data_IF_963703003282
#
_entry.id   IF_963703003282
#
_cell.length_a   1.000
_cell.length_b   1.000
_cell.length_c   1.000
_cell.angle_alpha   90.00
_cell.angle_beta   90.00
_cell.angle_gamma   90.00
#
_symmetry.space_group_name_H-M   'P 1'
#
loop_
_entity.id
_entity.type
_entity.pdbx_description
1 polymer ?
#
# COMPACT_ATOMS: atom_id res chain seq x y z
N UNK A 1 -0.31 3.00 -10.78
CA UNK A 1 -0.35 2.91 -9.38
C UNK A 1 -1.38 2.25 -8.93
N UNK A 2 -1.07 1.47 -7.74
CA UNK A 2 -2.02 0.94 -7.14
C UNK A 2 -2.39 1.10 -5.89
N UNK A 3 -3.46 1.06 -5.39
CA UNK A 3 -3.52 1.23 -3.54
C UNK A 3 -3.80 -0.33 -3.02
N UNK A 4 -2.91 -0.26 -2.10
CA UNK A 4 -2.89 -1.61 -1.10
C UNK A 4 -3.24 -1.29 0.56
N UNK A 5 -2.85 -2.13 1.36
CA UNK A 5 -3.18 -1.97 2.88
C UNK A 5 -4.16 -2.26 3.24
N UNK A 6 -4.56 -1.02 4.51
CA UNK A 6 -5.40 -1.02 5.24
C UNK A 6 -6.72 -0.45 4.75
N UNK A 7 -6.63 0.51 4.12
CA UNK A 7 -7.31 1.60 2.77
C UNK A 7 -8.18 0.36 1.74
N UNK A 8 -7.22 -0.60 1.18
CA UNK A 8 -7.92 -1.30 0.26
C UNK A 8 -8.81 -2.78 1.06
N UNK A 9 -8.37 -3.15 2.18
CA UNK A 9 -8.69 -4.19 2.92
C UNK A 9 -10.13 -3.41 3.41
N UNK A 10 -10.26 -2.25 4.15
CA UNK A 10 -11.50 -1.58 4.54
C UNK A 10 -12.70 -1.36 3.40
N UNK A 11 -12.12 -1.30 2.03
CA UNK A 11 -12.98 -1.36 1.11
C UNK A 11 -13.36 -2.43 0.74
N UNK A 12 -13.04 -3.80 0.73
CA UNK A 12 -13.26 -4.82 0.76
C UNK A 12 -14.24 -5.06 1.59
N UNK A 13 -14.07 -4.78 3.07
CA UNK A 13 -15.15 -5.41 4.10
C UNK A 13 -16.19 -5.03 3.97
N UNK A 14 -17.54 -5.82 5.00
CA UNK A 14 -18.49 -4.99 4.75
C UNK A 14 -18.92 -4.15 6.14
N UNK A 15 -19.39 -3.02 6.01
CA UNK A 15 -19.81 -2.17 7.23
C UNK A 15 -20.20 -2.52 8.31
N UNK A 16 -21.27 -3.89 8.67
CA UNK A 16 -21.65 -3.99 9.40
C UNK A 16 -20.31 -5.06 9.66
N UNK A 17 -19.26 -4.74 10.77
CA UNK A 17 -18.42 -5.62 11.51
C UNK A 17 -16.93 -4.85 11.43
N UNK A 18 -17.31 -3.79 10.32
CA UNK A 18 -15.80 -3.27 10.46
C UNK A 18 -16.31 -1.81 11.29
N UNK A 19 -15.52 -1.64 12.43
CA UNK A 19 -15.39 -0.12 13.52
C UNK A 19 -14.01 0.20 13.16
N UNK A 20 -13.35 0.31 12.46
CA UNK A 20 -11.74 0.53 12.61
C UNK A 20 -11.71 1.43 10.99
N UNK A 21 -11.19 2.62 10.83
CA UNK A 21 -10.88 3.40 9.95
C UNK A 21 -9.67 3.59 9.39
N UNK A 22 -9.12 3.49 8.07
CA UNK A 22 -7.67 3.63 7.75
C UNK A 22 -7.01 5.10 7.96
N UNK A 23 -5.98 4.91 8.50
CA UNK A 23 -4.96 5.76 9.12
C UNK A 23 -4.23 6.11 8.21
N UNK A 24 -4.12 6.03 7.14
CA UNK A 24 -2.99 6.00 6.35
C UNK A 24 -3.27 5.38 5.12
N UNK A 25 -2.85 5.94 3.24
CA UNK A 25 -2.80 5.48 2.31
C UNK A 25 -1.44 4.92 1.79
N UNK A 26 -1.43 3.67 1.57
CA UNK A 26 -0.43 3.00 0.86
C UNK A 26 -0.30 2.91 -0.88
N UNK A 27 0.16 3.46 -1.32
CA UNK A 27 0.27 3.75 -2.75
C UNK A 27 1.39 2.51 -3.28
N UNK A 28 1.07 1.46 -4.46
CA UNK A 28 2.26 1.14 -4.93
C UNK A 28 2.48 1.22 -5.93
N UNK A 29 3.88 1.64 -6.47
CA UNK A 29 3.66 2.38 -8.31
C UNK A 29 5.26 1.78 -8.54
N UNK A 30 5.34 1.84 -9.63
CA UNK A 30 6.53 1.38 -10.63
C UNK A 30 7.64 2.33 -10.45
N UNK A 31 8.92 1.88 -10.00
CA UNK A 31 10.37 3.03 -10.49
C UNK A 31 10.19 3.90 -11.21
N UNK A 32 9.99 3.71 -12.46
CA UNK A 32 9.66 4.93 -13.41
C UNK A 32 8.57 5.80 -13.19
N UNK A 33 7.88 5.76 -12.65
CA UNK A 33 6.45 6.73 -12.78
C UNK A 33 6.23 6.98 -10.96
N UNK A 34 7.66 6.88 -10.40
CA UNK A 34 7.39 7.25 -8.91
C UNK A 34 7.65 9.17 -8.78
N UNK A 35 8.41 9.38 -9.73
CA UNK A 35 8.92 10.65 -9.45
C UNK A 35 7.87 11.56 -10.22
N UNK A 36 7.00 11.25 -10.74
CA UNK A 36 5.74 11.70 -11.24
C UNK A 36 4.67 11.63 -10.47
N UNK A 37 4.26 10.46 -9.77
CA UNK A 37 3.49 10.38 -8.74
C UNK A 37 4.05 11.33 -6.88
N UNK A 38 5.33 11.93 -7.00
CA UNK A 38 5.49 12.47 -6.01
C UNK A 38 5.48 14.05 -6.44
N UNK A 39 5.82 14.03 -7.62
CA UNK A 39 5.47 15.74 -8.26
C UNK A 39 3.91 15.89 -8.05
N UNK A 40 3.13 15.29 -8.43
CA UNK A 40 1.78 15.24 -7.95
C UNK A 40 1.13 15.63 -6.77
N UNK A 41 2.04 14.44 -5.87
CA UNK A 41 1.24 15.03 -4.52
C UNK A 41 2.17 15.72 -3.78
N UNK A 42 3.15 16.51 -3.90
CA UNK A 42 3.89 17.30 -3.25
C UNK A 42 2.42 18.47 -4.41
N UNK A 43 2.18 19.17 -5.23
CA UNK A 43 1.22 19.69 -6.15
C UNK A 43 0.03 19.66 -5.39
N UNK A 44 -0.12 18.78 -4.85
CA UNK A 44 -1.35 18.47 -3.83
C UNK A 44 -1.65 18.69 -2.51
N UNK A 45 -0.06 19.51 -2.01
CA UNK A 45 0.03 19.72 -0.83
C UNK A 45 1.01 19.00 0.01
N UNK A 46 1.35 17.57 -0.30
CA UNK A 46 1.89 16.76 0.88
C UNK A 46 3.69 17.26 0.86
N UNK A 47 4.37 17.47 1.80
CA UNK A 47 6.12 17.02 2.01
C UNK A 47 6.27 15.88 1.93
N UNK A 48 6.97 15.37 1.70
CA UNK A 48 8.03 14.52 1.81
C UNK A 48 8.82 14.59 3.68
N UNK A 49 8.41 13.34 4.63
CA UNK A 49 8.57 13.54 5.67
C UNK A 49 9.70 12.55 6.11
N UNK A 50 9.90 11.27 5.38
CA UNK A 50 10.60 10.36 4.98
C UNK A 50 11.02 9.60 4.03
N UNK A 51 11.95 9.29 3.83
CA UNK A 51 12.67 8.43 2.70
C UNK A 51 13.73 7.05 3.18
N UNK A 52 12.99 6.09 2.88
CA UNK A 52 13.69 5.12 3.76
C UNK A 52 14.24 3.80 2.40
N UNK A 53 15.56 3.48 2.71
CA UNK A 53 16.25 2.24 2.06
C UNK A 53 15.36 1.55 2.58
N UNK A 54 15.12 0.26 2.21
CA UNK A 54 14.72 -1.24 2.53
C UNK A 54 15.56 -1.92 3.81
N UNK A 55 16.64 -1.72 3.28
CA UNK A 55 17.72 -2.32 4.23
C UNK A 55 17.63 -1.71 6.04
N UNK A 56 16.90 -0.82 6.40
CA UNK A 56 16.71 -0.11 7.68
C UNK A 56 15.83 -0.35 8.19
N UNK A 57 14.65 -1.49 7.91
CA UNK A 57 12.86 -1.49 8.09
C UNK A 57 13.07 -3.08 8.87
N UNK A 58 14.03 -3.46 8.88
CA UNK A 58 14.12 -5.28 9.71
C UNK A 58 13.36 -5.98 8.48
N UNK A 59 12.60 -5.38 7.12
CA UNK A 59 11.91 -6.49 6.45
C UNK A 59 12.47 -6.31 5.24
N UNK A 60 13.05 -7.95 4.64
CA UNK A 60 13.76 -8.06 3.77
C UNK A 60 12.86 -8.01 2.23
N UNK A 61 12.26 -7.24 1.97
CA UNK A 61 11.14 -6.80 1.23
C UNK A 61 12.10 -6.96 0.02
N UNK A 62 12.27 -7.80 -0.84
CA UNK A 62 13.18 -7.83 -1.96
C UNK A 62 12.61 -7.07 -3.08
N UNK A 63 11.84 -7.15 -2.86
CA UNK A 63 10.40 -6.02 -4.58
C UNK A 63 9.96 -5.23 -3.98
N UNK A 64 10.72 -4.49 -2.81
CA UNK A 64 10.46 -2.96 -2.85
C UNK A 64 11.94 -2.27 -3.11
N UNK A 65 11.73 -1.30 -3.77
CA UNK A 65 13.14 -0.08 -3.62
C UNK A 65 13.61 0.01 -2.92
N UNK A 66 12.49 1.37 -2.60
CA UNK A 66 12.32 2.35 -1.77
C UNK A 66 11.26 2.48 -1.14
N UNK A 67 11.11 2.84 0.17
CA UNK A 67 9.26 3.79 0.33
C UNK A 67 9.59 5.22 0.96
N UNK A 68 9.07 6.27 0.60
CA UNK A 68 8.46 7.36 0.66
C UNK A 68 7.79 8.10 1.23
N UNK A 69 7.47 8.23 2.36
CA UNK A 69 6.16 9.10 3.57
C UNK A 69 6.18 10.14 3.71
N UNK A 70 4.74 10.60 3.11
CA UNK A 70 4.28 11.70 2.99
C UNK A 70 3.52 11.70 3.40
N UNK A 71 2.98 13.46 4.27
CA UNK A 71 2.22 14.21 4.62
C UNK A 71 1.56 15.51 4.74
N UNK A 72 0.68 15.81 4.89
CA UNK A 72 -0.12 17.56 4.77
C UNK A 72 -0.41 17.39 6.22
N UNK A 73 0.19 17.30 7.12
CA UNK A 73 -0.19 17.44 8.06
C UNK A 73 -1.68 17.06 8.75
N UNK A 74 -2.46 16.36 7.86
CA UNK A 74 -3.48 15.57 8.51
C UNK A 74 -3.94 14.75 8.30
N UNK A 75 -3.28 13.95 6.40
CA UNK A 75 -3.22 12.91 6.44
C UNK A 75 -1.83 12.53 6.18
N UNK A 76 -1.22 11.10 5.67
CA UNK A 76 -0.40 10.06 5.65
C UNK A 76 -0.36 9.33 4.34
N UNK A 77 0.63 9.90 3.62
CA UNK A 77 0.72 9.08 2.07
C UNK A 77 2.40 8.22 2.34
N UNK A 78 1.69 6.83 1.87
CA UNK A 78 3.12 5.83 1.91
C UNK A 78 3.20 5.04 0.48
N UNK A 79 4.08 5.60 -0.07
CA UNK A 79 4.83 5.71 -1.28
C UNK A 79 5.22 4.56 -1.19
N UNK A 80 5.39 3.10 -1.92
CA UNK A 80 6.34 1.95 -2.16
C UNK A 80 6.45 2.15 -3.21
N UNK A 81 7.74 2.16 -4.09
CA UNK A 81 8.22 1.67 -5.09
C UNK A 81 8.70 0.09 -5.15
N UNK A 82 8.12 0.18 -6.81
CA UNK A 82 8.62 -1.38 -7.03
C UNK A 82 10.35 -1.82 -7.42
N UNK A 83 10.75 -2.65 -6.94
CA UNK A 83 11.91 -3.03 -7.96
C UNK A 83 11.63 -3.80 -9.06
N UNK A 84 10.44 -4.32 -9.23
CA UNK A 84 10.08 -5.42 -10.32
C UNK A 84 9.57 -4.64 -11.18
N UNK A 85 9.64 -5.63 -12.80
CA UNK A 85 7.92 -4.79 -13.80
C UNK A 85 7.17 -4.74 -12.83
N UNK A 86 6.31 -4.94 -12.11
CA UNK A 86 5.48 -4.75 -11.70
C UNK A 86 4.68 -4.05 -10.13
N UNK A 87 3.80 -3.79 -10.11
CA UNK A 87 3.57 -2.58 -8.87
C UNK A 87 2.67 -3.63 -7.84
N UNK A 88 2.56 -5.55 -8.23
CA UNK A 88 1.92 -6.25 -7.59
C UNK A 88 3.04 -6.83 -6.41
N UNK A 89 4.18 -7.47 -6.98
CA UNK A 89 4.66 -8.29 -6.50
C UNK A 89 5.40 -7.72 -4.70
N UNK A 90 5.62 -6.62 -4.78
CA UNK A 90 5.97 -6.09 -3.21
C UNK A 90 4.41 -6.48 -2.29
N UNK A 91 3.42 -6.88 -2.77
CA UNK A 91 2.26 -7.04 -2.29
C UNK A 91 1.98 -8.47 -1.32
N UNK A 92 2.07 -9.27 -2.38
CA UNK A 92 2.60 -10.34 -2.12
C UNK A 92 3.68 -11.23 -1.56
N UNK A 93 4.62 -9.76 -1.16
CA UNK A 93 5.29 -10.62 -0.03
C UNK A 93 5.55 -10.07 1.45
N UNK A 94 4.08 -9.73 1.80
CA UNK A 94 3.76 -9.10 3.33
C UNK A 94 3.82 -10.75 3.70
N UNK A 95 3.54 -10.48 5.43
CA UNK A 95 3.69 -11.70 5.85
C UNK A 95 2.27 -12.12 6.05
N UNK A 96 1.35 -10.95 5.92
CA UNK A 96 -0.07 -11.26 6.19
C UNK A 96 -1.15 -10.81 5.10
N UNK A 97 -1.76 -12.25 4.87
CA UNK A 97 -3.01 -12.28 3.94
C UNK A 97 -4.18 -11.07 3.68
N UNK A 98 -4.10 -10.54 4.98
CA UNK A 98 -5.31 -9.39 5.19
C UNK A 98 -4.96 -8.26 4.22
N UNK A 99 -3.48 -7.98 4.04
CA UNK A 99 -3.08 -6.72 3.09
C UNK A 99 -2.56 -7.15 1.84
N UNK A 100 -2.84 -8.75 1.21
CA UNK A 100 -2.87 -9.00 -0.08
C UNK A 100 -3.80 -8.78 -1.37
N UNK A 101 -4.65 -7.52 -0.85
CA UNK A 101 -5.83 -7.07 -1.33
C UNK A 101 -4.89 -5.28 -2.45
N UNK A 102 -5.59 -5.38 -3.80
CA UNK A 102 -5.62 -4.19 -3.72
C UNK A 102 -6.48 -3.53 -5.10
N UNK A 103 -6.36 -2.48 -5.12
CA UNK A 103 -7.40 -1.20 -6.11
C UNK A 103 -6.36 -0.53 -6.70
N UNK A 104 -7.03 -1.03 -8.26
CA UNK A 104 -6.75 -0.67 -9.65
C UNK A 104 -7.40 0.87 -9.86
N UNK A 105 -7.04 1.54 -10.63
CA UNK A 105 -8.11 2.06 -11.55
C UNK A 105 -9.29 1.75 -11.98
N UNK A 106 -9.53 0.90 -12.37
CA UNK A 106 -10.86 0.20 -12.68
C UNK A 106 -11.19 -1.37 -12.26
N UNK A 107 -10.52 -2.03 -11.07
CA UNK A 107 -10.44 -3.23 -10.72
C UNK A 107 -10.17 -3.08 -9.34
N UNK A 108 -11.03 -4.01 -8.52
CA UNK A 108 -10.77 -4.27 -6.98
C UNK A 108 -10.09 -6.11 -6.66
N UNK A 109 -8.94 -6.08 -6.59
CA UNK A 109 -8.48 -7.15 -6.76
C UNK A 109 -8.51 -7.89 -5.04
N UNK A 110 -8.76 -9.03 -4.75
CA UNK A 110 -8.64 -9.86 -3.39
C UNK A 110 -7.85 -10.85 -3.32
N UNK A 111 -6.71 -11.47 -3.13
CA UNK A 111 -6.00 -12.07 -3.04
C UNK A 111 -6.63 -13.52 -2.53
N UNK A 112 -7.34 -13.58 -0.91
CA UNK A 112 -7.80 -14.58 -0.19
C UNK A 112 -9.17 -13.98 0.01
N UNK A 113 -10.30 -13.80 -1.17
CA UNK A 113 -11.16 -13.06 -0.58
C UNK A 113 -12.42 -14.17 0.36
N UNK A 114 -12.36 -15.25 0.27
CA UNK A 114 -12.83 -16.47 1.39
C UNK A 114 -11.90 -15.49 2.94
N UNK A 115 -11.08 -15.14 2.96
CA UNK A 115 -10.64 -15.68 4.73
C UNK A 115 -10.64 -13.79 4.62
N UNK A 116 -10.56 -12.53 3.83
CA UNK A 116 -10.98 -11.27 4.29
C UNK A 116 -12.44 -11.29 4.38
N UNK A 117 -13.09 -11.98 3.44
CA UNK A 117 -14.75 -11.90 3.84
C UNK A 117 -15.57 -12.88 4.88
N UNK A 118 -14.74 -12.89 5.59
CA UNK A 118 -14.70 -14.30 7.11
C UNK A 118 -13.89 -13.10 8.26
N UNK A 119 -13.56 -12.07 8.01
CA UNK A 119 -12.13 -11.44 8.58
C UNK A 119 -11.22 -12.59 9.22
N UNK A 120 -11.02 -12.94 8.75
CA UNK A 120 -9.61 -14.61 8.80
C UNK A 120 -8.45 -13.49 8.03
N UNK A 121 -7.18 -14.34 8.43
CA UNK A 121 -6.17 -13.83 7.93
C UNK A 121 -4.96 -15.23 8.25
N UNK A 122 -3.93 -15.06 7.52
CA UNK A 122 -2.93 -16.12 7.46
C UNK A 122 -1.43 -15.36 7.59
N UNK A 123 -0.76 -15.71 8.72
CA UNK A 123 0.47 -14.95 8.93
C UNK A 123 1.35 -15.79 8.76
N UNK A 124 2.16 -15.33 7.79
CA UNK A 124 3.63 -16.44 7.61
C UNK A 124 4.06 -15.71 8.06
#
# INVERSE_FOLDING_TARGET
AVISGSTALHVLLPECGTLWTPTDLDIYVLHREAERLLDHLTDQGYAVIAELPVKKVGYTYSHVSRLVVLTNGKNSVDVVVSKTSTTLSPIFQFHSTAVMNFISADTIFSGYPTLTLWHLSVVN
#
